data_IF_092433246103
#
_entry.id   IF_092433246103
#
_cell.length_a   1.000
_cell.length_b   1.000
_cell.length_c   1.000
_cell.angle_alpha   90.00
_cell.angle_beta   90.00
_cell.angle_gamma   90.00
#
_symmetry.space_group_name_H-M   'P 1'
#
loop_
_entity.id
_entity.type
_entity.pdbx_description
1 polymer ?
#
# COMPACT_ATOMS: atom_id res chain seq x y z
N UNK A 1 4.51 13.58 4.58
CA UNK A 1 3.57 12.63 3.63
C UNK A 1 3.20 11.78 4.10
N UNK A 2 1.63 11.27 3.52
CA UNK A 2 0.83 10.08 4.07
C UNK A 2 1.44 8.53 3.99
N UNK A 3 1.32 7.63 4.95
CA UNK A 3 2.30 6.48 4.87
C UNK A 3 0.64 5.81 4.22
N UNK A 4 1.21 4.97 2.93
CA UNK A 4 0.72 4.08 2.54
C UNK A 4 1.05 2.56 3.10
N UNK A 5 -0.28 1.16 3.12
CA UNK A 5 0.16 -0.54 3.23
C UNK A 5 -0.09 -0.55 1.82
N UNK A 6 0.80 -1.02 1.05
CA UNK A 6 0.18 -1.89 -0.18
C UNK A 6 0.74 -3.20 -0.04
N UNK A 7 -0.74 -4.01 -0.52
CA UNK A 7 -0.24 -5.57 -0.69
C UNK A 7 -1.16 -6.33 -1.81
N UNK A 8 0.24 -6.87 -1.81
CA UNK A 8 0.34 -8.03 -3.36
C UNK A 8 -0.53 -9.20 -3.82
N UNK A 9 -0.69 -9.54 -4.42
CA UNK A 9 -1.04 -11.43 -4.30
C UNK A 9 0.18 -11.14 -6.29
N UNK A 10 1.17 -12.14 -5.93
CA UNK A 10 1.91 -12.38 -7.45
C UNK A 10 0.94 -13.12 -8.42
N UNK A 11 1.32 -12.91 -9.53
CA UNK A 11 0.89 -13.96 -10.66
C UNK A 11 1.49 -15.06 -10.48
N UNK A 12 0.63 -15.69 -11.11
CA UNK A 12 1.40 -17.39 -11.45
C UNK A 12 3.14 -17.32 -12.43
N UNK A 13 3.17 -16.96 -13.17
CA UNK A 13 4.06 -16.31 -14.42
C UNK A 13 5.42 -15.79 -13.42
N UNK A 14 4.95 -14.44 -12.06
CA UNK A 14 5.72 -13.90 -11.57
C UNK A 14 6.55 -14.75 -10.25
N UNK A 15 5.47 -15.71 -9.64
CA UNK A 15 6.31 -16.66 -8.85
C UNK A 15 7.12 -17.48 -10.10
N UNK A 16 6.95 -17.88 -10.76
CA UNK A 16 7.56 -19.06 -11.70
C UNK A 16 8.62 -18.62 -11.60
N UNK A 17 8.82 -16.81 -12.52
CA UNK A 17 10.10 -16.35 -12.63
C UNK A 17 10.87 -16.55 -11.18
N UNK A 18 10.43 -15.91 -10.04
CA UNK A 18 11.03 -15.42 -8.68
C UNK A 18 11.42 -16.92 -8.40
N UNK A 19 11.24 -18.34 -8.43
CA UNK A 19 11.53 -19.36 -8.36
C UNK A 19 12.79 -19.65 -9.33
N UNK A 20 12.55 -19.17 -10.32
CA UNK A 20 13.67 -19.77 -11.15
C UNK A 20 14.65 -18.88 -11.18
N UNK A 21 14.13 -17.17 -11.13
CA UNK A 21 15.44 -16.35 -10.83
C UNK A 21 15.20 -15.86 -9.38
N UNK A 22 15.73 -16.69 -8.30
CA UNK A 22 15.80 -15.86 -7.34
C UNK A 22 16.67 -14.65 -6.91
N UNK A 23 15.81 -13.70 -6.29
CA UNK A 23 16.12 -12.30 -6.78
C UNK A 23 15.57 -11.56 -5.09
N UNK A 24 16.34 -10.65 -4.71
CA UNK A 24 15.66 -9.99 -3.53
C UNK A 24 15.24 -9.07 -4.30
N UNK A 25 13.70 -8.51 -4.33
CA UNK A 25 13.01 -6.96 -5.54
C UNK A 25 13.27 -6.08 -4.11
N UNK A 26 13.54 -5.50 -3.41
CA UNK A 26 13.92 -4.15 -2.14
C UNK A 26 13.86 -3.30 -3.23
N UNK A 27 15.35 -3.45 -3.63
CA UNK A 27 15.65 -2.35 -4.61
C UNK A 27 15.00 -1.86 -5.86
N UNK A 28 14.42 -2.75 -6.27
CA UNK A 28 12.63 -2.09 -7.51
C UNK A 28 12.19 -1.75 -7.18
N UNK A 29 11.11 -2.57 -6.13
CA UNK A 29 10.33 -1.86 -5.43
C UNK A 29 10.48 0.10 -4.94
N UNK A 30 11.85 -0.19 -3.93
CA UNK A 30 12.21 1.18 -3.76
C UNK A 30 12.09 2.09 -4.90
N UNK A 31 12.69 1.77 -5.87
CA UNK A 31 12.66 2.44 -7.03
C UNK A 31 11.76 2.86 -7.46
N UNK A 32 10.58 2.43 -7.44
CA UNK A 32 8.82 2.19 -7.99
C UNK A 32 8.54 3.15 -6.76
N UNK A 33 8.57 3.23 -5.90
CA UNK A 33 8.09 4.56 -4.98
C UNK A 33 8.71 5.69 -5.32
N UNK A 34 10.18 6.10 -5.43
CA UNK A 34 11.41 7.13 -5.47
C UNK A 34 10.45 7.40 -7.08
N UNK A 35 10.02 6.72 -7.36
CA UNK A 35 9.64 7.60 -9.21
C UNK A 35 8.42 8.32 -8.74
N UNK A 36 7.48 8.31 -7.71
CA UNK A 36 6.50 9.12 -7.91
C UNK A 36 6.79 10.08 -6.49
N UNK A 37 7.94 10.34 -6.35
CA UNK A 37 8.41 11.18 -4.87
C UNK A 37 8.33 10.49 -3.55
N UNK A 38 8.08 9.71 -3.49
CA UNK A 38 7.87 8.50 -2.24
C UNK A 38 9.16 8.28 -1.48
N UNK A 39 9.01 7.38 -0.64
CA UNK A 39 10.10 6.92 0.54
C UNK A 39 9.42 5.95 1.17
N UNK A 40 10.28 4.46 0.46
CA UNK A 40 9.75 3.11 0.56
C UNK A 40 9.97 2.95 1.95
N UNK A 41 9.57 2.63 3.20
CA UNK A 41 9.79 2.59 4.47
C UNK A 41 10.50 1.00 4.90
N UNK A 42 9.82 0.12 4.25
CA UNK A 42 10.38 -1.50 4.19
C UNK A 42 9.12 -2.07 3.33
N UNK A 43 9.45 -3.22 3.18
CA UNK A 43 8.75 -4.19 2.23
C UNK A 43 9.33 -5.59 2.66
N UNK A 44 8.28 -6.63 2.46
CA UNK A 44 8.36 -7.96 3.04
C UNK A 44 7.32 -8.89 2.53
N UNK A 45 7.75 -9.99 2.09
CA UNK A 45 7.27 -11.18 1.60
C UNK A 45 6.34 -11.67 2.89
N UNK A 46 5.09 -11.60 2.66
CA UNK A 46 3.95 -12.83 3.57
C UNK A 46 3.63 -14.00 3.19
N UNK A 47 3.45 -15.21 4.06
CA UNK A 47 2.75 -16.15 3.66
C UNK A 47 1.10 -15.99 4.81
N UNK A 48 0.13 -16.18 3.41
CA UNK A 48 -1.22 -15.82 3.40
C UNK A 48 -1.77 -15.70 2.22
N UNK A 49 -2.99 -14.64 2.18
CA UNK A 49 -3.40 -14.22 0.78
C UNK A 49 -2.61 -13.27 -0.39
N UNK A 50 -1.89 -12.45 0.60
CA UNK A 50 -1.00 -11.55 0.12
C UNK A 50 -0.05 -11.91 -0.23
N UNK A 51 1.02 -11.71 -0.83
CA UNK A 51 2.61 -12.07 -0.79
C UNK A 51 3.11 -11.24 -0.59
N UNK A 52 3.29 -9.82 -1.16
CA UNK A 52 4.25 -8.89 -0.77
C UNK A 52 3.47 -7.58 0.03
N UNK A 53 3.79 -6.71 0.78
CA UNK A 53 3.57 -6.06 1.83
C UNK A 53 4.51 -5.16 1.79
N UNK A 54 4.37 -3.53 1.28
CA UNK A 54 4.94 -2.61 1.13
C UNK A 54 4.60 -1.36 2.30
N UNK A 55 5.20 -0.71 2.68
CA UNK A 55 4.97 0.50 3.63
C UNK A 55 6.00 1.61 2.75
N UNK A 56 5.36 2.62 2.64
CA UNK A 56 5.56 3.48 2.05
C UNK A 56 5.18 5.04 2.08
N UNK A 57 6.15 5.89 2.06
CA UNK A 57 5.60 7.37 2.08
C UNK A 57 5.38 7.66 0.74
N UNK A 58 3.75 8.86 0.57
CA UNK A 58 3.46 8.72 -0.48
C UNK A 58 3.55 10.53 -0.63
N UNK A 59 4.09 11.27 -1.87
CA UNK A 59 3.15 12.99 -1.51
C UNK A 59 1.66 12.69 -1.74
N UNK A 60 1.19 12.09 -2.40
CA UNK A 60 -0.18 12.14 -2.50
C UNK A 60 -0.89 10.66 -2.79
N UNK A 61 -2.17 10.65 -2.98
CA UNK A 61 -2.79 9.85 -3.51
C UNK A 61 -2.81 9.31 -4.92
N UNK A 62 -2.56 10.56 -5.72
CA UNK A 62 -2.57 9.67 -7.20
C UNK A 62 -0.96 9.13 -7.18
N UNK A 63 0.06 9.52 -6.77
CA UNK A 63 1.50 8.79 -6.87
C UNK A 63 1.09 7.55 -6.43
N UNK A 64 0.37 7.13 -5.06
CA UNK A 64 0.05 6.06 -4.96
C UNK A 64 -0.64 4.91 -5.94
N UNK A 65 -1.70 5.79 -5.95
CA UNK A 65 -2.49 5.21 -7.51
C UNK A 65 -1.84 4.43 -8.96
N UNK A 66 -1.26 5.22 -8.98
CA UNK A 66 -0.07 5.49 -10.10
C UNK A 66 1.07 4.36 -9.74
N UNK A 67 1.63 4.26 -8.69
CA UNK A 67 2.18 3.26 -8.55
C UNK A 67 1.63 1.47 -8.21
N UNK A 68 0.33 1.80 -8.12
CA UNK A 68 -0.52 0.14 -8.17
C UNK A 68 -0.89 0.00 -9.12
N UNK A 69 -1.44 0.98 -10.08
CA UNK A 69 -2.16 0.70 -11.60
C UNK A 69 -1.01 0.06 -12.47
N UNK A 70 0.57 0.86 -12.05
CA UNK A 70 1.44 0.21 -13.05
C UNK A 70 1.90 -1.09 -12.73
N UNK A 71 2.04 -1.70 -11.57
CA UNK A 71 2.18 -3.12 -11.12
C UNK A 71 0.85 -3.64 -11.44
N UNK A 72 -0.24 -3.96 -11.64
CA UNK A 72 -1.74 -4.44 -12.31
C UNK A 72 -1.16 -4.37 -13.34
N UNK A 73 -0.68 -3.32 -14.28
CA UNK A 73 -1.12 -3.43 -15.57
C UNK A 73 0.60 -4.23 -16.41
N UNK A 74 1.49 -4.58 -15.36
CA UNK A 74 2.47 -5.14 -15.34
C UNK A 74 2.25 -6.52 -15.90
N UNK A 75 0.86 -6.95 -15.27
CA UNK A 75 0.34 -8.58 -15.29
C UNK A 75 1.07 -9.16 -13.90
N UNK A 76 2.18 -8.68 -13.20
CA UNK A 76 2.99 -9.09 -11.65
C UNK A 76 2.30 -9.75 -10.98
N UNK A 77 0.93 -8.88 -10.81
CA UNK A 77 -0.03 -9.07 -9.15
C UNK A 77 -1.56 -9.49 -9.99
N UNK A 78 -2.29 -10.47 -9.51
CA UNK A 78 -3.31 -10.85 -9.63
C UNK A 78 -4.39 -9.98 -8.94
N UNK A 79 -3.77 -9.26 -7.86
CA UNK A 79 -4.89 -8.91 -6.97
C UNK A 79 -3.55 -7.32 -5.91
N UNK A 80 -4.02 -6.06 -5.99
CA UNK A 80 -3.63 -5.66 -4.95
C UNK A 80 -4.17 -4.77 -3.97
N UNK A 81 -3.65 -4.07 -2.82
CA UNK A 81 -4.78 -3.32 -2.09
C UNK A 81 -3.63 -2.24 -1.40
N UNK A 82 -3.94 -0.99 -1.79
CA UNK A 82 -3.63 0.46 -1.12
C UNK A 82 -4.38 0.49 0.27
N UNK A 83 -3.78 0.91 1.28
CA UNK A 83 -4.29 1.06 2.68
C UNK A 83 -3.54 2.44 2.82
N UNK A 84 -4.76 3.38 2.95
CA UNK A 84 -3.60 4.79 3.85
C UNK A 84 -3.90 4.50 5.08
N UNK A 85 -2.77 4.79 5.86
CA UNK A 85 -2.32 5.04 7.18
C UNK A 85 -2.96 6.38 7.96
N UNK A 86 -3.32 6.28 8.96
CA UNK A 86 -2.95 7.10 10.10
C UNK A 86 -2.05 6.94 11.26
N UNK A 87 -1.29 7.79 11.15
CA UNK A 87 -0.37 8.58 12.75
C UNK A 87 -1.68 8.07 13.82
N UNK A 88 -0.71 7.42 14.87
CA UNK A 88 -2.00 7.44 16.37
C UNK A 88 -2.30 8.87 16.82
N UNK A 89 -1.16 9.77 16.81
CA UNK A 89 -1.86 11.38 16.50
C UNK A 89 -2.80 11.74 15.67
N UNK A 90 -2.71 11.62 14.57
CA UNK A 90 -4.09 11.64 13.45
C UNK A 90 -5.62 11.13 13.86
N UNK A 91 -5.11 10.21 14.31
CA UNK A 91 -6.22 9.20 14.93
C UNK A 91 -6.77 9.84 16.14
N UNK A 92 -6.01 10.55 17.00
CA UNK A 92 -6.25 11.34 18.28
C UNK A 92 -7.13 12.21 17.45
N UNK A 93 -6.71 13.47 16.80
CA UNK A 93 -7.36 14.47 15.95
C UNK A 93 -8.58 13.98 15.58
N UNK A 94 -8.66 12.89 14.64
CA UNK A 94 -10.07 12.79 14.63
C UNK A 94 -11.03 12.14 15.85
N UNK A 95 -10.39 11.65 16.38
CA UNK A 95 -11.51 11.33 17.65
C UNK A 95 -12.14 12.66 18.41
N UNK A 96 -11.12 13.56 18.24
CA UNK A 96 -11.70 14.89 19.04
C UNK A 96 -12.30 15.29 18.18
N UNK A 97 -12.51 15.73 17.00
CA UNK A 97 -13.09 15.93 15.75
C UNK A 97 -14.65 15.27 16.07
N UNK A 98 -14.78 14.03 16.02
CA UNK A 98 -16.10 13.54 15.91
C UNK A 98 -16.80 13.14 17.26
N UNK A 99 -15.56 13.71 18.63
CA UNK A 99 -16.81 14.35 20.02
C UNK A 99 -16.93 15.52 19.70
N UNK A 100 -16.26 16.42 19.38
CA UNK A 100 -16.76 17.71 19.47
C UNK A 100 -17.20 18.50 18.30
N UNK A 101 -17.51 18.07 16.94
CA UNK A 101 -17.74 18.67 15.69
C UNK A 101 -18.49 17.89 14.97
N UNK A 102 -18.31 16.40 14.57
CA UNK A 102 -19.15 15.75 14.15
C UNK A 102 -20.33 15.56 14.88
N UNK A 103 -21.95 15.48 14.07
CA UNK A 103 -23.17 15.04 14.71
C UNK A 103 -23.59 13.77 14.15
N UNK A 104 -23.88 13.02 14.52
CA UNK A 104 -23.93 11.63 13.46
C UNK A 104 -25.45 10.72 13.90
N UNK A 105 -26.62 11.13 13.88
CA UNK A 105 -27.43 10.29 14.29
C UNK A 105 -27.68 8.59 13.21
N UNK A 106 -27.39 7.31 14.28
CA UNK A 106 -27.89 6.19 13.59
C UNK A 106 -28.87 6.14 13.03
N UNK A 107 -29.16 5.48 11.87
CA UNK A 107 -30.53 5.34 11.22
C UNK A 107 -31.73 4.64 12.12
N UNK A 108 -32.84 4.89 12.24
CA UNK A 108 -34.15 4.54 12.67
C UNK A 108 -34.95 3.58 12.01
N UNK A 109 -35.22 2.83 12.50
CA UNK A 109 -36.41 2.27 12.43
C UNK A 109 -37.41 2.52 11.89
#
# INVERSE_FOLDING_TARGET
>A
MPMYMYQAAYSKDAIANLVQNPQNRTDAIRAVCESMGGIMVGCWMAFGEDDIIVLADMPNDEGMAAVAMAVAASGAAVRGRSTKLLTMEQAVSAMNKANKTVHYQPPSE
#
